data_IF_716784185616
#
_entry.id   IF_716784185616
#
_cell.length_a   1.000
_cell.length_b   1.000
_cell.length_c   1.000
_cell.angle_alpha   90.00
_cell.angle_beta   90.00
_cell.angle_gamma   90.00
#
_symmetry.space_group_name_H-M   'P 1'
#
loop_
_entity.id
_entity.type
_entity.pdbx_description
1 polymer ?
#
# COMPACT_ATOMS: atom_id res chain seq x y z
N UNK A 1 -8.70 11.63 -15.73
CA UNK A 1 -8.44 12.03 -14.41
C UNK A 1 -7.20 12.74 -14.47
N UNK A 2 -7.20 13.96 -14.38
CA UNK A 2 -5.21 14.85 -14.11
C UNK A 2 -5.12 14.62 -12.86
N UNK A 3 -4.15 13.80 -12.53
CA UNK A 3 -3.34 13.88 -11.23
C UNK A 3 -2.52 15.31 -10.84
N UNK A 4 -3.57 16.25 -10.56
CA UNK A 4 -2.62 17.75 -10.17
C UNK A 4 -1.24 17.01 -9.46
N UNK A 5 -0.30 17.60 -9.89
CA UNK A 5 0.78 17.84 -9.54
C UNK A 5 0.79 18.81 -8.20
N UNK A 6 1.46 18.78 -7.07
CA UNK A 6 1.35 19.84 -6.28
C UNK A 6 3.18 20.37 -6.48
N UNK A 7 2.69 21.60 -7.30
CA UNK A 7 4.11 22.53 -7.23
C UNK A 7 4.61 22.88 -5.92
N UNK A 8 5.85 21.88 -5.62
CA UNK A 8 6.56 22.47 -4.43
C UNK A 8 7.41 23.58 -4.77
N UNK A 9 7.46 24.20 -3.81
CA UNK A 9 8.00 25.61 -3.86
C UNK A 9 9.45 25.05 -3.02
N UNK A 10 10.72 24.79 -3.80
CA UNK A 10 11.63 24.55 -3.60
C UNK A 10 12.40 26.00 -3.93
N UNK A 11 13.79 26.54 -2.92
CA UNK A 11 14.34 27.50 -3.36
C UNK A 11 14.97 27.16 -4.94
N UNK A 12 14.56 26.41 -5.88
CA UNK A 12 15.21 26.08 -7.07
C UNK A 12 14.83 27.46 -8.05
N UNK A 13 13.89 28.40 -7.29
CA UNK A 13 14.13 29.33 -8.21
C UNK A 13 15.52 30.44 -8.82
N UNK A 14 16.67 30.13 -7.90
CA UNK A 14 17.56 30.90 -8.23
C UNK A 14 18.57 29.52 -8.84
N UNK A 15 17.99 28.32 -9.22
CA UNK A 15 19.00 27.09 -10.18
C UNK A 15 19.00 27.46 -10.84
N UNK A 16 20.15 26.81 -11.62
CA UNK A 16 20.29 26.83 -13.21
C UNK A 16 19.06 25.64 -14.18
N UNK A 17 18.44 26.30 -15.17
CA UNK A 17 17.55 25.15 -16.01
C UNK A 17 17.99 23.57 -15.58
N UNK A 18 19.58 23.70 -15.86
CA UNK A 18 20.37 22.42 -15.92
C UNK A 18 19.96 21.16 -14.63
N UNK A 19 20.35 21.88 -13.32
CA UNK A 19 19.99 21.96 -12.24
C UNK A 19 18.33 21.33 -12.45
N UNK A 20 17.96 21.62 -12.38
CA UNK A 20 16.57 21.42 -12.09
C UNK A 20 16.19 20.16 -12.88
N UNK A 21 16.41 20.44 -14.35
CA UNK A 21 16.18 19.29 -14.91
C UNK A 21 16.72 18.02 -14.45
N UNK A 22 18.14 17.97 -13.79
CA UNK A 22 18.57 16.78 -13.06
C UNK A 22 18.06 16.85 -11.98
N UNK A 23 17.34 17.30 -11.30
CA UNK A 23 16.72 16.70 -10.34
C UNK A 23 15.22 16.10 -10.68
N UNK A 24 14.31 16.48 -11.56
CA UNK A 24 13.00 16.11 -12.37
C UNK A 24 13.83 14.68 -12.62
N UNK A 25 14.75 14.51 -13.35
CA UNK A 25 15.30 13.32 -14.01
C UNK A 25 15.47 11.87 -12.80
N UNK A 26 15.83 12.82 -11.35
CA UNK A 26 16.39 12.12 -10.35
C UNK A 26 15.46 11.31 -9.69
N UNK A 27 14.14 12.07 -9.10
CA UNK A 27 13.06 12.06 -8.59
C UNK A 27 11.99 11.37 -9.55
N UNK A 28 11.85 11.35 -11.24
CA UNK A 28 10.98 10.48 -11.48
C UNK A 28 10.78 9.42 -11.02
N UNK A 29 9.62 9.28 -10.92
CA UNK A 29 8.37 7.56 -10.69
C UNK A 29 8.88 7.77 -9.04
N UNK A 30 8.96 8.58 -8.52
CA UNK A 30 9.34 8.37 -6.98
C UNK A 30 8.06 9.71 -6.32
N UNK A 31 7.85 9.45 -5.01
CA UNK A 31 6.47 10.17 -4.23
C UNK A 31 7.86 10.66 -3.38
N UNK A 32 7.41 11.74 -3.42
CA UNK A 32 8.36 12.92 -2.55
C UNK A 32 7.37 13.53 -1.73
N UNK A 33 7.28 13.37 -0.29
CA UNK A 33 7.18 13.92 0.70
C UNK A 33 7.46 15.29 1.64
N UNK A 34 7.22 16.48 1.28
CA UNK A 34 7.45 17.83 1.88
C UNK A 34 7.01 17.74 3.16
N UNK A 35 8.41 17.44 4.62
CA UNK A 35 7.92 18.19 5.77
C UNK A 35 8.29 19.52 6.30
N UNK A 36 7.31 20.11 6.98
CA UNK A 36 7.81 21.34 7.53
C UNK A 36 8.30 21.33 8.54
N UNK A 37 8.82 20.34 9.67
CA UNK A 37 9.29 19.71 10.67
C UNK A 37 10.58 19.83 10.46
N UNK A 38 12.17 19.66 10.93
CA UNK A 38 13.26 19.88 11.05
C UNK A 38 13.16 17.95 11.32
N UNK A 39 13.19 17.30 10.23
CA UNK A 39 13.44 16.40 9.65
C UNK A 39 14.91 16.00 8.88
N UNK A 40 15.30 14.31 9.07
CA UNK A 40 16.07 14.26 7.99
C UNK A 40 15.40 13.93 6.44
N UNK A 41 16.78 13.73 5.79
CA UNK A 41 16.70 13.47 4.65
C UNK A 41 15.84 11.17 4.68
N UNK A 42 14.91 10.74 4.19
CA UNK A 42 14.72 9.86 4.46
C UNK A 42 14.02 9.04 3.61
N UNK A 43 13.91 7.61 3.59
CA UNK A 43 13.22 6.93 2.94
C UNK A 43 12.14 5.76 3.87
N UNK A 44 10.87 6.20 3.78
CA UNK A 44 10.13 5.93 4.50
C UNK A 44 9.32 4.35 4.13
N UNK A 45 9.26 3.58 4.96
CA UNK A 45 8.62 2.36 4.94
C UNK A 45 7.94 1.73 3.52
N UNK A 46 6.85 2.85 3.21
CA UNK A 46 6.39 2.52 1.82
C UNK A 46 7.32 3.36 0.56
N UNK A 47 8.19 3.28 0.59
CA UNK A 47 9.34 3.82 -0.05
C UNK A 47 8.88 5.42 -0.26
N UNK A 48 8.13 5.92 -0.04
CA UNK A 48 8.74 7.54 -0.33
C UNK A 48 9.59 8.26 0.67
N UNK A 49 9.89 9.56 -0.53
CA UNK A 49 11.03 9.90 -0.23
C UNK A 49 10.42 11.18 0.79
N UNK A 50 10.99 11.32 2.29
CA UNK A 50 10.89 12.33 2.86
C UNK A 50 11.86 13.47 2.84
N UNK A 51 11.40 14.92 2.43
CA UNK A 51 12.77 15.59 2.26
C UNK A 51 11.77 17.00 3.21
N UNK A 52 13.17 17.41 3.79
CA UNK A 52 12.92 18.98 4.72
C UNK A 52 12.47 20.02 4.46
N UNK A 53 11.56 20.75 3.78
CA UNK A 53 11.47 22.13 3.32
C UNK A 53 12.93 23.01 3.28
N UNK A 54 13.84 22.94 3.90
CA UNK A 54 15.12 23.39 4.31
C UNK A 54 16.33 22.86 3.81
N UNK A 55 15.92 22.03 2.81
CA UNK A 55 17.06 21.28 2.22
C UNK A 55 18.45 21.73 1.91
N UNK A 56 19.22 21.36 1.67
CA UNK A 56 20.77 22.03 1.05
C UNK A 56 20.47 21.15 -0.53
N UNK A 57 21.17 22.18 -1.26
CA UNK A 57 20.76 21.76 -2.92
C UNK A 57 21.83 20.51 -2.83
N UNK A 58 23.11 20.29 -2.55
CA UNK A 58 23.76 19.38 -2.76
C UNK A 58 23.41 18.26 -1.97
N UNK A 59 23.23 17.92 -0.79
CA UNK A 59 22.80 17.45 -0.36
C UNK A 59 21.27 16.58 -1.00
N UNK A 60 19.97 17.13 -1.24
CA UNK A 60 19.14 16.85 -2.29
C UNK A 60 19.70 15.38 -2.84
N UNK A 61 20.45 16.11 -4.34
CA UNK A 61 21.42 15.46 -4.98
C UNK A 61 21.79 14.10 -5.08
N UNK A 62 22.62 14.58 -3.81
CA UNK A 62 22.85 13.16 -3.16
C UNK A 62 22.21 11.98 -2.75
N UNK A 63 21.42 12.68 -1.75
CA UNK A 63 20.25 11.93 -1.68
C UNK A 63 19.37 11.20 -2.59
N UNK A 64 18.93 11.87 -3.78
CA UNK A 64 18.35 11.28 -4.69
C UNK A 64 19.06 10.22 -5.41
N UNK A 65 20.07 10.83 -6.08
CA UNK A 65 21.39 9.97 -6.50
C UNK A 65 21.46 8.65 -6.01
N UNK A 66 21.19 8.23 -4.35
CA UNK A 66 21.66 7.57 -3.32
C UNK A 66 20.11 6.75 -3.38
N UNK A 67 19.13 7.18 -3.25
CA UNK A 67 18.03 6.34 -2.69
C UNK A 67 16.68 5.99 -3.42
N UNK A 68 16.55 7.23 -5.05
CA UNK A 68 15.41 6.83 -5.80
C UNK A 68 15.84 5.65 -6.31
N UNK A 69 16.30 5.21 -5.95
CA UNK A 69 16.29 3.58 -7.16
C UNK A 69 15.49 2.67 -6.02
N UNK A 70 15.74 2.46 -5.04
CA UNK A 70 15.59 1.76 -3.46
C UNK A 70 14.09 2.26 -3.51
N UNK A 71 13.36 3.20 -3.31
CA UNK A 71 12.12 4.15 -3.16
C UNK A 71 11.87 3.02 -4.08
N UNK A 72 12.32 3.20 -5.43
CA UNK A 72 11.24 2.88 -6.50
C UNK A 72 10.96 1.09 -6.70
N UNK A 73 11.79 0.85 -6.22
CA UNK A 73 12.09 -1.08 -5.87
C UNK A 73 10.93 -1.00 -4.32
N UNK A 74 11.09 -0.82 -3.06
CA UNK A 74 10.13 -0.52 -2.53
C UNK A 74 8.83 -0.46 -3.00
N UNK A 75 8.29 0.74 -3.35
CA UNK A 75 6.94 0.63 -4.08
C UNK A 75 6.82 -0.23 -4.81
N UNK A 76 7.55 -0.83 -5.83
CA UNK A 76 7.38 -1.59 -7.25
C UNK A 76 7.11 -3.33 -6.28
N UNK A 77 8.00 -3.39 -5.27
CA UNK A 77 7.61 -4.80 -3.93
C UNK A 77 6.21 -4.71 -3.09
N UNK A 78 6.00 -3.49 -2.94
CA UNK A 78 4.43 -3.08 -2.21
C UNK A 78 3.44 -2.98 -2.90
N UNK A 79 3.45 -2.79 -4.36
CA UNK A 79 2.11 -2.94 -5.75
C UNK A 79 2.27 -4.11 -5.89
N UNK A 80 3.37 -5.13 -6.11
CA UNK A 80 3.33 -6.00 -6.14
C UNK A 80 2.97 -7.09 -5.58
N UNK A 81 3.29 -6.72 -4.44
CA UNK A 81 2.66 -7.62 -2.96
C UNK A 81 0.99 -7.41 -2.78
N UNK A 82 0.92 -6.29 -2.86
CA UNK A 82 -0.73 -5.81 -2.59
C UNK A 82 -1.37 -6.70 -3.84
N UNK A 83 -1.12 -6.40 -5.41
CA UNK A 83 -2.07 -7.43 -6.49
C UNK A 83 -2.00 -8.48 -6.00
N UNK A 84 -1.10 -9.37 -5.62
CA UNK A 84 -0.72 -10.65 -5.14
C UNK A 84 -2.09 -11.05 -4.30
N UNK A 85 -2.65 -10.34 -3.24
CA UNK A 85 -3.70 -10.53 -2.15
C UNK A 85 -4.51 -10.03 -2.35
N UNK A 86 -4.84 -9.23 -3.23
CA UNK A 86 -6.47 -8.85 -4.27
C UNK A 86 -6.32 -10.13 -5.53
N UNK A 87 -5.26 -11.00 -6.13
CA UNK A 87 -5.86 -11.89 -6.89
C UNK A 87 -6.41 -13.24 -5.84
N UNK A 88 -5.34 -13.63 -4.54
CA UNK A 88 -5.71 -14.42 -3.85
C UNK A 88 -7.26 -14.45 -3.21
N UNK A 89 -7.49 -13.35 -2.69
CA UNK A 89 -9.23 -12.66 -2.48
C UNK A 89 -9.97 -12.74 -3.67
N UNK A 90 -9.54 -12.43 -4.98
CA UNK A 90 -10.30 -13.08 -6.06
C UNK A 90 -10.40 -14.54 -6.25
N UNK A 91 -9.57 -15.45 -6.03
CA UNK A 91 -9.50 -16.45 -6.22
C UNK A 91 -10.63 -16.97 -5.00
N UNK A 92 -10.62 -16.91 -3.85
CA UNK A 92 -11.04 -17.54 -2.47
C UNK A 92 -12.64 -16.60 -3.02
N UNK A 93 -12.98 -15.69 -3.28
CA UNK A 93 -13.92 -15.48 -3.75
C UNK A 93 -14.99 -16.32 -4.21
N UNK A 94 -14.66 -16.75 -5.85
CA UNK A 94 -14.52 -17.69 -6.71
C UNK A 94 -14.84 -18.83 -6.55
N UNK A 95 -13.85 -19.86 -5.74
CA UNK A 95 -14.02 -20.89 -4.75
C UNK A 95 -15.00 -21.65 -3.86
N UNK A 96 -15.03 -20.11 -3.17
CA UNK A 96 -16.98 -20.28 -2.02
C UNK A 96 -17.85 -19.79 -2.94
N UNK A 97 -17.75 -19.44 -3.53
CA UNK A 97 -18.49 -18.49 -4.42
C UNK A 97 -19.45 -17.00 -3.61
N UNK A 98 -18.34 -16.16 -2.71
CA UNK A 98 -19.03 -15.14 -2.24
C UNK A 98 -19.61 -13.76 -2.95
N UNK A 99 -20.56 -13.55 -2.34
CA UNK A 99 -21.12 -12.22 -3.15
C UNK A 99 -19.73 -10.92 -3.00
N UNK A 100 -19.42 -11.10 -1.76
CA UNK A 100 -18.71 -9.77 -1.31
C UNK A 100 -17.07 -10.42 -0.53
N UNK A 101 -16.00 -10.05 -0.63
CA UNK A 101 -15.18 -10.41 0.39
C UNK A 101 -14.17 -8.98 0.45
N UNK A 102 -13.95 -9.02 1.76
CA UNK A 102 -13.51 -7.54 2.46
C UNK A 102 -12.69 -8.20 3.51
N UNK A 103 -11.86 -7.02 3.74
CA UNK A 103 -11.05 -7.05 5.39
C UNK A 103 -10.66 -5.68 5.77
N UNK A 104 -10.22 -5.43 7.11
CA UNK A 104 -10.17 -4.86 7.72
C UNK A 104 -8.97 -3.70 7.68
N UNK A 105 -8.57 -2.89 7.36
CA UNK A 105 -7.50 -1.62 6.90
C UNK A 105 -6.46 -1.86 7.85
N UNK A 106 -5.11 -2.71 7.73
CA UNK A 106 -3.93 -2.49 8.74
C UNK A 106 -3.92 -3.97 9.04
N UNK A 107 -4.59 -4.72 8.55
CA UNK A 107 -4.40 -6.09 8.92
C UNK A 107 -2.91 -6.40 8.11
N UNK A 108 -1.46 -7.15 8.28
CA UNK A 108 -0.68 -7.28 7.28
C UNK A 108 -0.73 -8.37 6.13
N UNK A 109 -0.19 -8.72 4.88
CA UNK A 109 -0.56 -9.51 4.06
C UNK A 109 -0.26 -10.24 4.23
N UNK A 110 1.10 -10.65 5.48
CA UNK A 110 0.84 -12.43 5.75
C UNK A 110 -0.39 -13.05 6.26
N UNK A 111 -0.40 -12.28 7.23
CA UNK A 111 -1.85 -12.22 7.78
C UNK A 111 -3.13 -12.91 7.17
N UNK A 112 -3.28 -11.77 5.74
CA UNK A 112 -4.23 -12.16 4.90
C UNK A 112 -3.86 -13.13 3.88
N UNK A 113 -2.99 -13.54 3.31
CA UNK A 113 -2.69 -14.50 2.82
C UNK A 113 -2.74 -15.43 3.53
N UNK A 114 -2.30 -16.07 4.96
CA UNK A 114 -2.24 -17.54 5.73
C UNK A 114 -4.58 -17.40 5.61
N UNK A 115 -4.85 -16.19 5.90
CA UNK A 115 -6.27 -16.89 5.96
C UNK A 115 -7.31 -17.00 4.75
N UNK A 116 -6.66 -16.89 3.59
CA UNK A 116 -6.93 -16.67 1.87
C UNK A 116 -6.59 -18.35 1.93
N UNK A 117 -5.57 -18.62 2.43
CA UNK A 117 -5.21 -20.33 2.06
C UNK A 117 -6.24 -20.91 2.93
N UNK A 118 -6.06 -20.90 3.76
CA UNK A 118 -7.22 -21.43 5.02
C UNK A 118 -8.55 -21.29 4.37
N UNK A 119 -9.38 -20.44 3.65
CA UNK A 119 -10.43 -20.49 3.33
C UNK A 119 -10.79 -20.95 2.37
N UNK A 120 -9.21 -21.58 1.48
CA UNK A 120 -9.40 -22.32 0.04
C UNK A 120 -9.36 -23.43 0.47
N UNK A 121 -9.25 -24.08 1.35
CA UNK A 121 -9.19 -25.99 2.31
C UNK A 121 -10.12 -25.58 3.03
N UNK A 122 -11.38 -24.90 3.41
CA UNK A 122 -12.37 -25.43 3.95
C UNK A 122 -13.57 -26.48 3.68
N UNK A 123 -13.46 -27.15 4.29
CA UNK A 123 -14.48 -28.57 3.72
C UNK A 123 -15.73 -27.44 3.25
N UNK A 124 -16.79 -29.37 2.15
CA UNK A 124 -17.46 -28.79 1.82
C UNK A 124 -18.95 -28.37 2.68
N UNK A 125 -18.69 -28.83 3.99
CA UNK A 125 -19.92 -28.11 4.92
C UNK A 125 -19.84 -27.05 5.37
N UNK A 126 -18.64 -26.01 5.67
CA UNK A 126 -18.48 -24.93 5.80
C UNK A 126 -18.83 -24.12 4.29
N UNK A 127 -18.28 -24.84 3.28
CA UNK A 127 -18.41 -23.96 2.00
C UNK A 127 -20.06 -23.95 1.69
N UNK A 128 -20.50 -24.87 1.83
CA UNK A 128 -22.45 -24.72 1.51
C UNK A 128 -22.49 -23.39 2.80
N UNK A 129 -22.19 -23.26 3.51
CA UNK A 129 -22.65 -22.40 4.95
C UNK A 129 -22.74 -20.91 4.79
N UNK A 130 -21.68 -20.72 3.69
CA UNK A 130 -21.04 -19.04 3.40
C UNK A 130 -21.16 -18.73 1.93
N UNK A 131 -21.87 -19.80 1.11
CA UNK A 131 -22.07 -19.75 -0.39
C UNK A 131 -23.01 -18.38 -0.19
N UNK A 132 -22.70 -17.58 -1.29
CA UNK A 132 -23.36 -16.38 -1.43
C UNK A 132 -22.89 -15.35 -0.43
N UNK A 133 -22.79 -15.28 0.55
CA UNK A 133 -22.33 -14.31 1.79
C UNK A 133 -21.69 -13.20 1.14
N UNK A 134 -21.31 -12.21 2.02
CA UNK A 134 -20.62 -11.33 1.73
C UNK A 134 -19.86 -11.06 3.43
N UNK A 135 -18.26 -11.55 3.11
CA UNK A 135 -17.76 -11.61 3.87
C UNK A 135 -16.29 -10.43 4.64
N UNK A 136 -16.10 -9.87 5.79
CA UNK A 136 -15.75 -9.06 6.07
C UNK A 136 -14.51 -9.77 7.17
N UNK A 137 -12.95 -10.10 6.57
CA UNK A 137 -12.17 -10.50 7.51
C UNK A 137 -11.72 -9.00 8.38
N UNK A 138 -11.42 -9.53 9.60
CA UNK A 138 -11.19 -8.83 10.73
C UNK A 138 -10.35 -9.22 11.73
N UNK A 139 -9.39 -8.22 12.46
CA UNK A 139 -8.80 -8.83 13.68
C UNK A 139 -9.50 -9.24 14.91
N UNK A 140 -11.11 -8.76 14.72
CA UNK A 140 -11.86 -9.26 16.07
C UNK A 140 -11.64 -10.65 15.84
N UNK A 141 -11.33 -11.45 17.21
CA UNK A 141 -11.67 -12.81 17.41
C UNK A 141 -13.56 -13.64 17.28
N UNK A 142 -14.28 -12.62 17.31
CA UNK A 142 -15.98 -13.26 17.02
C UNK A 142 -16.35 -12.74 15.92
N UNK A 143 -17.20 -13.68 16.08
CA UNK A 143 -17.90 -13.60 14.33
C UNK A 143 -19.05 -13.35 14.35
N UNK A 144 -19.69 -12.44 13.63
CA UNK A 144 -20.98 -11.37 13.86
C UNK A 144 -21.43 -10.97 12.54
N UNK A 145 -22.87 -10.23 12.65
CA UNK A 145 -23.26 -9.96 11.59
C UNK A 145 -22.96 -8.11 11.69
N UNK A 146 -22.39 -8.21 10.80
CA UNK A 146 -22.32 -6.31 9.99
C UNK A 146 -23.57 -5.19 10.05
N UNK A 147 -23.96 -4.00 10.48
CA UNK A 147 -24.94 -3.50 10.24
C UNK A 147 -25.12 -3.40 8.60
N UNK A 148 -24.44 -3.37 7.87
CA UNK A 148 -24.66 -3.57 6.39
C UNK A 148 -24.38 -4.86 6.14
N UNK A 149 -24.87 -6.07 7.26
CA UNK A 149 -25.39 -7.76 6.03
C UNK A 149 -24.24 -8.13 5.75
N UNK A 150 -23.29 -7.51 5.97
CA UNK A 150 -21.94 -8.18 6.16
C UNK A 150 -21.48 -9.53 7.10
N UNK A 151 -21.05 -10.34 6.71
CA UNK A 151 -20.88 -11.19 7.93
C UNK A 151 -19.07 -11.00 8.33
N UNK A 152 -18.96 -10.54 9.65
CA UNK A 152 -17.52 -10.48 10.12
C UNK A 152 -16.83 -11.64 10.30
N UNK A 153 -15.41 -12.52 10.35
CA UNK A 153 -14.94 -13.42 10.85
C UNK A 153 -13.82 -13.14 10.61
N UNK A 154 -13.08 -13.61 12.33
CA UNK A 154 -11.44 -13.70 12.35
C UNK A 154 -10.66 -14.19 11.43
N UNK A 155 -9.26 -13.56 11.07
CA UNK A 155 -8.12 -14.21 10.26
C UNK A 155 -7.72 -15.59 10.72
N UNK A 156 -8.19 -16.21 11.88
CA UNK A 156 -8.18 -17.65 12.24
C UNK A 156 -9.20 -18.20 12.46
N UNK A 157 -10.74 -17.81 11.47
CA UNK A 157 -11.41 -18.83 11.66
C UNK A 157 -11.86 -20.30 11.47
N UNK A 158 -10.34 -20.44 10.42
CA UNK A 158 -10.37 -22.04 10.14
C UNK A 158 -9.01 -22.66 10.45
#
# INVERSE_FOLDING_TARGET
MEENFIVCLFRISTKSKGEVIEVQRLAKNTIIEISSVYGELAILRDGRLQIPCNVDFGALVDFLKTTAQKSRDIKGSSEKQTSGIEESATNVKKALNLKNLTWESGLSQEILAETFEKLQKVDESVQSLINGLSIHISANPNIFVMTDGRISIPTNWV
#
